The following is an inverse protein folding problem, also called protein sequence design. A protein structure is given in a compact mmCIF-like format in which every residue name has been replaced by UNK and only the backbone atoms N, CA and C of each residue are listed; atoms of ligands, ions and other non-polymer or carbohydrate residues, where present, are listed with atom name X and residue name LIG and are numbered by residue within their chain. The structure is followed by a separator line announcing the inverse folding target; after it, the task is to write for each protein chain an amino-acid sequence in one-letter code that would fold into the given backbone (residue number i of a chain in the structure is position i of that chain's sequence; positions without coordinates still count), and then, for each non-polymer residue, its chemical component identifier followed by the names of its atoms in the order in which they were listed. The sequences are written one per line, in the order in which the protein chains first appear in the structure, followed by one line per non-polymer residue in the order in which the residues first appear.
data_IF_052271998856
#
_entry.id   IF_052271998856
#
_cell.length_a   1.000
_cell.length_b   1.000
_cell.length_c   1.000
_cell.angle_alpha   90.00
_cell.angle_beta   90.00
_cell.angle_gamma   90.00
#
_symmetry.space_group_name_H-M   'P 1'
#
loop_
_entity.id
_entity.type
_entity.pdbx_description
1 polymer ?
#
# COMPACT_ATOMS: atom_id res chain seq x y z
N UNK A 1 -23.42 8.61 -24.12
CA UNK A 1 -21.55 8.72 -24.08
C UNK A 1 -20.85 7.11 -24.10
N UNK A 2 -20.36 6.78 -25.14
CA UNK A 2 -20.01 6.22 -25.21
C UNK A 2 -18.45 5.33 -23.97
N UNK A 3 -18.56 4.55 -23.55
CA UNK A 3 -17.47 4.49 -22.74
C UNK A 3 -16.57 3.46 -23.73
N UNK A 4 -14.86 4.07 -23.79
CA UNK A 4 -13.87 3.64 -24.71
C UNK A 4 -13.49 2.65 -23.71
N UNK A 5 -13.70 1.78 -23.88
CA UNK A 5 -12.76 0.53 -23.24
C UNK A 5 -11.06 0.58 -23.51
N UNK A 6 -10.97 1.10 -22.64
CA UNK A 6 -9.30 1.36 -22.62
C UNK A 6 -8.67 -0.32 -22.56
N UNK A 7 -8.08 -0.29 -23.80
CA UNK A 7 -7.48 -1.82 -24.43
C UNK A 7 -6.60 -2.09 -22.88
N UNK A 8 -6.58 -3.52 -22.41
CA UNK A 8 -5.18 -3.53 -21.60
C UNK A 8 -4.33 -3.78 -22.07
N UNK A 9 -3.03 -3.35 -21.20
CA UNK A 9 -1.48 -3.63 -21.71
C UNK A 9 -1.39 -4.69 -21.74
N UNK A 10 0.04 -4.97 -21.47
CA UNK A 10 0.84 -6.74 -21.49
C UNK A 10 0.08 -6.88 -20.09
N UNK A 11 -0.31 -8.01 -20.14
CA UNK A 11 -0.30 -9.26 -19.18
C UNK A 11 1.04 -9.88 -18.85
N UNK A 12 1.43 -9.35 -17.38
CA UNK A 12 2.58 -9.65 -16.89
C UNK A 12 2.69 -10.70 -16.06
N UNK A 13 1.54 -11.42 -15.70
CA UNK A 13 1.45 -13.00 -14.96
C UNK A 13 1.41 -13.67 -15.92
N UNK A 14 0.93 -13.40 -17.20
CA UNK A 14 0.95 -14.35 -18.70
C UNK A 14 2.82 -14.33 -18.85
N UNK A 15 2.97 -13.49 -19.47
CA UNK A 15 4.01 -12.84 -20.05
C UNK A 15 5.37 -12.76 -19.47
N UNK A 16 5.66 -12.46 -18.27
CA UNK A 16 6.33 -12.81 -17.72
C UNK A 16 6.04 -13.32 -15.83
N UNK A 17 5.79 -15.07 -16.37
CA UNK A 17 5.29 -15.78 -15.08
C UNK A 17 6.17 -16.24 -13.69
N UNK A 18 7.55 -15.98 -14.53
CA UNK A 18 8.89 -15.95 -13.09
C UNK A 18 8.82 -14.73 -12.19
N UNK A 19 8.62 -13.43 -12.99
CA UNK A 19 8.88 -12.52 -12.03
C UNK A 19 7.00 -12.37 -11.64
N UNK A 20 6.20 -12.83 -12.19
CA UNK A 20 5.29 -12.60 -11.65
C UNK A 20 4.94 -13.20 -10.33
N UNK A 21 5.45 -14.79 -10.27
CA UNK A 21 5.66 -15.48 -9.08
C UNK A 21 6.62 -14.88 -7.79
N UNK A 22 7.58 -14.56 -8.08
CA UNK A 22 8.92 -13.68 -7.57
C UNK A 22 8.23 -12.69 -6.56
N UNK A 23 7.04 -11.95 -7.34
CA UNK A 23 6.07 -10.65 -6.41
C UNK A 23 5.31 -11.32 -5.87
N UNK A 24 4.87 -12.32 -6.05
CA UNK A 24 3.75 -13.11 -4.63
C UNK A 24 4.80 -13.60 -3.96
N UNK A 25 6.04 -13.92 -3.87
CA UNK A 25 6.58 -14.06 -2.98
C UNK A 25 7.22 -13.38 -2.13
N UNK A 26 7.63 -12.09 -2.74
CA UNK A 26 8.11 -10.74 -1.75
C UNK A 26 6.64 -10.32 -0.69
N UNK A 27 5.79 -10.13 -1.59
CA UNK A 27 4.16 -10.08 -0.99
C UNK A 27 3.89 -11.03 0.36
N UNK A 28 4.42 -12.09 0.28
CA UNK A 28 3.88 -13.22 1.18
C UNK A 28 5.18 -12.98 2.39
N UNK A 29 6.30 -12.68 1.79
CA UNK A 29 7.33 -12.36 3.08
C UNK A 29 7.17 -10.94 3.45
N UNK A 30 6.97 -10.14 2.89
CA UNK A 30 7.13 -8.78 3.37
C UNK A 30 5.71 -8.59 4.40
N UNK A 31 5.06 -9.03 4.25
CA UNK A 31 3.78 -9.17 5.49
C UNK A 31 4.19 -10.05 6.68
N UNK A 32 5.24 -10.61 6.96
CA UNK A 32 5.11 -11.77 8.06
C UNK A 32 5.85 -10.64 9.32
N UNK A 33 5.23 -10.82 10.22
CA UNK A 33 5.57 -10.34 11.75
C UNK A 33 4.40 -9.39 11.92
N UNK A 34 3.68 -8.61 10.54
CA UNK A 34 3.04 -7.16 10.82
C UNK A 34 1.87 -7.65 11.17
N UNK A 35 0.86 -6.51 12.11
CA UNK A 35 -0.63 -6.53 12.69
C UNK A 35 -1.45 -6.41 10.44
N UNK A 36 -2.62 -7.37 10.94
CA UNK A 36 -3.17 -7.58 9.59
C UNK A 36 -3.91 -6.24 8.99
N UNK A 37 -3.88 -5.16 10.11
CA UNK A 37 -4.89 -4.40 10.01
C UNK A 37 -3.80 -3.18 9.51
N UNK A 38 -3.28 -2.79 10.17
CA UNK A 38 -1.86 -2.28 9.91
C UNK A 38 -1.14 -2.55 8.55
N UNK A 39 -1.59 -3.72 7.87
CA UNK A 39 -0.64 -4.11 6.66
C UNK A 39 -1.94 -3.30 5.54
N UNK A 40 -3.21 -3.59 5.73
CA UNK A 40 -4.17 -3.59 4.66
C UNK A 40 -4.42 -1.94 4.93
N UNK A 41 -4.11 -1.08 6.22
CA UNK A 41 -4.32 0.54 5.71
C UNK A 41 -3.17 0.98 5.14
N UNK A 42 -1.82 0.43 5.36
CA UNK A 42 -0.49 0.87 4.84
C UNK A 42 -0.55 0.75 2.82
N UNK A 43 -1.30 -0.67 2.93
CA UNK A 43 -0.91 -1.27 1.61
C UNK A 43 -2.42 -0.04 0.47
N UNK A 44 -3.47 0.62 1.27
CA UNK A 44 -4.46 1.43 0.87
C UNK A 44 -3.51 2.18 0.66
N UNK A 45 -2.98 3.15 1.86
CA UNK A 45 -2.52 4.53 1.45
C UNK A 45 -1.32 4.56 0.76
N UNK A 46 -0.23 3.78 0.38
CA UNK A 46 0.45 4.11 -0.98
C UNK A 46 0.18 3.76 -2.09
N UNK A 47 -1.50 2.96 -2.20
CA UNK A 47 -1.81 2.89 -3.61
C UNK A 47 -2.86 3.77 -3.79
N UNK A 48 -3.37 4.51 -2.81
CA UNK A 48 -4.07 5.77 -3.27
C UNK A 48 -3.13 6.73 -3.32
N UNK A 49 -1.81 7.02 -3.14
CA UNK A 49 -0.85 7.91 -3.46
C UNK A 49 -0.60 7.53 -4.86
N UNK A 50 -0.46 6.14 -5.27
CA UNK A 50 0.14 5.89 -6.55
C UNK A 50 -0.83 6.10 -7.67
N UNK A 51 -2.42 6.34 -7.10
CA UNK A 51 -3.65 6.09 -7.83
C UNK A 51 -3.54 4.68 -8.83
N UNK A 52 -2.96 3.87 -7.74
CA UNK A 52 -3.73 2.74 -8.27
C UNK A 52 -5.32 2.11 -7.81
N UNK A 53 -6.08 2.22 -8.84
CA UNK A 53 -7.77 2.07 -8.65
C UNK A 53 -7.49 0.30 -8.52
N UNK A 54 -6.97 -0.67 -9.11
CA UNK A 54 -7.32 -1.96 -8.22
C UNK A 54 -6.64 -2.37 -7.72
N UNK A 55 -5.50 -1.62 -6.97
CA UNK A 55 -4.76 -1.83 -5.75
C UNK A 55 -5.79 -1.50 -4.47
N UNK A 56 -6.27 -0.38 -4.98
CA UNK A 56 -7.55 0.38 -3.64
C UNK A 56 -8.77 -0.40 -3.90
N UNK A 57 -9.47 -0.69 -4.66
CA UNK A 57 -10.42 -1.49 -4.78
C UNK A 57 -10.52 -3.57 -3.59
N UNK A 58 -8.94 -3.76 -4.50
CA UNK A 58 -8.54 -4.88 -3.74
C UNK A 58 -8.43 -5.09 -2.18
N UNK A 59 -7.34 -3.95 -1.53
CA UNK A 59 -7.66 -4.00 -0.70
C UNK A 59 -8.28 -2.91 0.73
N UNK A 60 -8.95 -2.14 -0.05
CA UNK A 60 -10.29 -1.97 0.67
C UNK A 60 -11.42 -2.85 1.16
N UNK A 61 -11.25 -4.11 -0.02
CA UNK A 61 -12.18 -4.85 0.46
C UNK A 61 -11.48 -5.82 1.12
N UNK A 62 -10.06 -6.07 1.38
CA UNK A 62 -9.74 -7.12 1.96
C UNK A 62 -9.68 -6.29 3.28
N UNK A 63 -9.75 -5.06 3.73
CA UNK A 63 -9.66 -4.49 5.08
C UNK A 63 -11.03 -4.75 5.65
N UNK A 64 -11.97 -4.80 4.60
CA UNK A 64 -13.56 -4.67 5.43
C UNK A 64 -13.69 -6.34 5.49
N UNK A 65 -12.99 -6.93 5.47
CA UNK A 65 -13.24 -8.55 5.38
C UNK A 65 -12.47 -9.11 6.95
N UNK A 66 -11.44 -8.31 7.34
CA UNK A 66 -10.82 -7.87 8.67
C UNK A 66 -11.56 -7.51 9.92
N UNK A 67 -12.62 -6.38 9.26
CA UNK A 67 -13.50 -5.60 10.31
C UNK A 67 -12.79 -4.37 10.52
N UNK A 68 -11.62 -3.77 9.61
CA UNK A 68 -11.61 -2.51 9.58
C UNK A 68 -12.85 -1.39 9.14
N UNK A 69 -13.08 -0.70 10.08
CA UNK A 69 -14.17 0.19 9.95
C UNK A 69 -14.53 1.05 8.35
N UNK A 70 -15.24 1.34 7.71
CA UNK A 70 -15.71 2.39 6.60
C UNK A 70 -15.21 3.84 6.78
N UNK A 71 -14.92 4.36 8.24
CA UNK A 71 -14.56 5.37 9.02
C UNK A 71 -13.25 5.30 8.48
N UNK A 72 -12.42 4.39 9.32
CA UNK A 72 -11.27 4.62 8.91
C UNK A 72 -10.52 4.39 7.39
N UNK A 73 -11.47 3.95 6.60
CA UNK A 73 -10.98 3.71 5.09
C UNK A 73 -10.85 4.92 4.53
N UNK A 74 -12.28 5.71 4.81
CA UNK A 74 -12.55 7.18 3.92
C UNK A 74 -11.62 7.99 4.37
N UNK A 75 -11.80 8.01 5.40
CA UNK A 75 -10.28 9.15 6.21
C UNK A 75 -9.09 9.09 6.14
N UNK A 76 -8.83 7.43 5.54
CA UNK A 76 -7.16 7.06 5.80
C UNK A 76 -6.71 8.22 4.53
N UNK A 77 -7.45 8.99 3.43
CA UNK A 77 -6.46 9.85 2.45
C UNK A 77 -6.23 11.54 3.14
N UNK A 78 -6.51 11.59 3.99
CA UNK A 78 -6.65 12.96 5.10
C UNK A 78 -5.84 12.29 6.59
N UNK A 79 -5.38 11.11 7.31
CA UNK A 79 -4.92 10.41 8.38
C UNK A 79 -4.41 11.54 9.17
N UNK A 80 -3.53 12.63 8.97
CA UNK A 80 -3.26 13.30 9.32
C UNK A 80 -3.88 14.63 10.13
N UNK A 81 -5.09 14.70 9.75
CA UNK A 81 -6.35 15.37 10.56
C UNK A 81 -7.35 14.39 11.12
N UNK A 82 -7.63 13.05 10.99
CA UNK A 82 -7.91 12.30 11.32
C UNK A 82 -7.65 11.78 13.11
N UNK A 83 -7.44 12.98 13.74
CA UNK A 83 -6.99 13.06 15.32
C UNK A 83 -7.64 11.78 15.97
N UNK A 84 -7.11 10.66 16.95
CA UNK A 84 -7.93 9.63 17.62
C UNK A 84 -8.65 8.78 16.60
N UNK A 85 -9.07 8.61 15.68
CA UNK A 85 -8.77 7.43 14.87
C UNK A 85 -8.02 6.41 14.81
N UNK A 86 -6.43 6.97 14.35
CA UNK A 86 -5.27 5.88 14.25
C UNK A 86 -4.57 6.00 15.45
N UNK A 87 -4.08 4.59 15.71
CA UNK A 87 -2.88 5.21 16.79
C UNK A 87 -1.55 5.65 16.22
N UNK A 88 -0.83 5.81 17.19
CA UNK A 88 0.56 6.85 17.25
C UNK A 88 1.48 5.74 16.44
N UNK A 89 1.41 4.73 16.29
CA UNK A 89 2.40 3.64 15.84
C UNK A 89 1.58 3.20 14.33
N UNK A 90 0.24 3.41 14.08
CA UNK A 90 -0.24 3.57 12.63
C UNK A 90 0.17 4.86 12.09
N UNK A 91 0.06 6.13 12.65
CA UNK A 91 0.44 7.38 12.09
C UNK A 91 1.90 7.22 11.69
N UNK A 92 2.94 6.77 12.36
CA UNK A 92 4.15 6.65 12.22
C UNK A 92 4.73 5.93 10.54
N UNK A 93 3.96 4.75 10.85
CA UNK A 93 3.54 3.51 9.90
C UNK A 93 3.05 4.07 8.63
N UNK A 94 2.45 5.23 8.63
CA UNK A 94 1.91 6.08 7.35
C UNK A 94 2.52 7.41 7.13
N UNK A 95 2.96 7.98 7.61
CA UNK A 95 4.17 8.99 7.51
C UNK A 95 5.71 8.15 6.69
N UNK A 96 5.78 7.53 7.35
CA UNK A 96 7.41 6.59 6.88
C UNK A 96 6.74 6.30 5.69
N UNK A 97 5.44 5.33 5.46
CA UNK A 97 5.28 4.99 3.59
C UNK A 97 4.93 5.44 2.59
N UNK A 98 4.38 7.29 2.97
CA UNK A 98 4.02 8.48 2.45
C UNK A 98 5.78 8.54 1.78
N UNK A 99 6.55 8.75 2.58
CA UNK A 99 7.86 8.73 2.71
C UNK A 99 8.52 8.38 1.88
N UNK A 100 8.35 7.13 1.81
CA UNK A 100 9.23 5.61 0.55
C UNK A 100 8.60 5.95 -0.52
N UNK A 101 7.40 6.09 -0.13
CA UNK A 101 6.38 5.72 -1.84
C UNK A 101 6.89 7.24 -2.62
N UNK A 102 6.77 8.34 -2.21
CA UNK A 102 7.36 9.31 -2.70
C UNK A 102 8.57 9.86 -2.75
N UNK A 103 9.35 9.88 -2.16
CA UNK A 103 10.80 10.26 -2.01
C UNK A 103 10.78 11.58 -2.66
N UNK A 104 10.00 12.37 -1.40
CA UNK A 104 10.14 13.54 -1.80
C UNK A 104 11.77 14.27 -1.42
N UNK A 105 12.01 15.01 -2.76
CA UNK A 105 13.73 15.59 -2.99
C UNK A 105 14.27 14.47 -3.43
N UNK A 106 13.91 12.97 -3.19
CA UNK A 106 14.75 11.97 -3.54
C UNK A 106 14.92 11.26 -2.18
N UNK A 107 14.89 11.83 -0.81
CA UNK A 107 15.19 10.96 0.13
C UNK A 107 13.65 10.69 1.36
N UNK A 108 14.06 9.48 1.99
CA UNK A 108 13.20 9.62 3.44
C UNK A 108 13.94 10.92 4.58
N UNK A 109 12.97 11.62 4.83
CA UNK A 109 13.30 12.42 6.02
C UNK A 109 13.55 12.05 7.52
N UNK A 110 15.15 11.98 8.13
CA UNK A 110 15.43 11.08 9.24
C UNK A 110 14.56 11.40 10.67
N UNK A 111 14.04 12.65 10.44
CA UNK A 111 12.48 12.98 11.34
C UNK A 111 11.74 12.09 11.47
N UNK A 112 11.25 11.68 10.12
CA UNK A 112 10.03 10.74 9.79
C UNK A 112 10.53 8.84 9.72
N UNK A 113 12.11 8.66 9.72
CA UNK A 113 12.40 7.28 10.26
C UNK A 113 12.76 7.40 11.68
N UNK A 114 13.42 8.49 12.21
CA UNK A 114 12.91 8.45 13.87
C UNK A 114 12.10 8.10 14.54
N UNK A 115 10.82 8.93 14.08
CA UNK A 115 9.46 8.70 14.29
C UNK A 115 9.02 7.15 14.54
N UNK A 116 9.11 6.14 13.40
CA UNK A 116 9.01 4.90 13.22
C UNK A 116 9.51 4.05 14.14
N UNK A 117 10.93 4.86 14.54
CA UNK A 117 12.06 3.63 14.93
C UNK A 117 11.36 3.59 16.78
N UNK A 118 10.45 4.53 17.18
CA UNK A 118 10.09 4.87 18.47
C UNK A 118 8.57 3.90 18.79
N UNK A 119 7.94 3.41 17.45
CA UNK A 119 6.93 2.61 17.43
C UNK A 119 7.33 1.05 16.80
N UNK A 120 8.19 0.57 16.57
CA UNK A 120 8.67 -0.54 15.64
C UNK A 120 9.84 -1.15 16.07
N UNK A 121 9.91 -1.88 16.63
CA UNK A 121 11.29 -3.36 16.55
C UNK A 121 11.99 -3.35 15.45
N UNK A 122 13.24 -3.41 15.53
CA UNK A 122 14.39 -3.22 13.60
C UNK A 122 13.63 -4.33 12.75
N UNK A 123 13.53 -5.57 12.91
CA UNK A 123 12.82 -6.71 12.65
C UNK A 123 11.62 -6.00 11.64
N UNK A 124 10.49 -5.22 12.64
CA UNK A 124 9.13 -4.95 12.28
C UNK A 124 9.59 -4.36 11.44
N UNK A 125 10.27 -2.91 11.47
CA UNK A 125 10.46 -2.00 10.53
C UNK A 125 10.89 -2.08 9.29
N UNK A 126 12.28 -3.34 9.69
CA UNK A 126 12.37 -3.46 7.91
C UNK A 126 11.01 -4.85 7.49
N UNK A 127 10.34 -5.42 7.88
CA UNK A 127 9.23 -5.90 7.03
C UNK A 127 8.23 -4.60 6.78
N UNK A 128 7.99 -3.12 7.89
CA UNK A 128 7.22 -2.35 7.43
C UNK A 128 7.90 -1.50 5.88
N UNK A 129 9.50 -1.17 5.98
CA UNK A 129 9.35 -1.25 4.54
C UNK A 129 9.32 -1.72 3.63
N UNK A 130 9.68 -3.54 3.70
CA UNK A 130 9.58 -4.38 2.83
C UNK A 130 8.48 -4.32 2.20
N UNK A 131 7.34 -4.30 2.95
CA UNK A 131 5.54 -3.74 2.23
C UNK A 131 5.38 -2.90 1.99
N UNK A 132 5.56 -1.96 2.07
CA UNK A 132 6.10 -0.18 0.96
C UNK A 132 6.82 -0.55 -0.08
N UNK A 133 7.56 -0.67 -0.05
CA UNK A 133 8.32 -1.02 -1.44
C UNK A 133 7.61 -2.28 -2.32
N UNK A 134 7.49 -3.17 -2.05
CA UNK A 134 6.40 -4.13 -2.55
C UNK A 134 5.08 -3.98 -2.84
N UNK A 135 4.11 -3.26 -2.20
CA UNK A 135 2.66 -2.22 -2.91
C UNK A 135 3.43 -1.42 -3.61
N UNK A 136 4.60 -0.77 -3.57
CA UNK A 136 4.70 0.22 -4.56
C UNK A 136 5.67 -0.60 -6.34
N UNK A 137 6.20 -1.43 -5.64
CA UNK A 137 6.33 -2.26 -7.17
C UNK A 137 4.32 -2.87 -7.71
N UNK A 138 3.79 -3.21 -6.58
CA UNK A 138 2.17 -4.14 -7.44
C UNK A 138 1.47 -2.66 -8.24
N UNK A 139 1.62 -1.52 -7.55
CA UNK A 139 0.98 -0.33 -8.12
C UNK A 139 1.37 0.12 -9.38
N UNK A 140 2.81 0.08 -9.75
CA UNK A 140 3.80 0.20 -10.71
C UNK A 140 3.00 -0.84 -12.00
N UNK A 141 3.13 -2.09 -11.67
CA UNK A 141 2.71 -3.30 -12.02
C UNK A 141 1.24 -2.97 -12.94
N UNK A 142 0.22 -2.83 -11.59
CA UNK A 142 -0.78 -2.78 -12.37
C UNK A 142 -0.97 -1.16 -13.26
N UNK A 143 -0.79 -0.23 -12.99
CA UNK A 143 -1.07 0.99 -13.65
C UNK A 143 0.11 0.90 -14.84
N UNK A 144 0.54 0.23 -14.79
CA UNK A 144 1.39 0.08 -16.08
C UNK A 144 0.87 -0.67 -17.33
N UNK A 145 0.12 -1.76 -16.56
CA UNK A 145 -0.75 -2.48 -17.38
C UNK A 145 -2.25 -2.36 -17.30
N UNK A 146 -2.86 -1.38 -17.11
CA UNK A 146 -3.94 -0.82 -16.68
C UNK A 146 -4.94 -2.03 -16.28
N UNK A 147 -4.53 -1.98 -15.09
CA UNK A 147 -5.75 -3.37 -14.36
C UNK A 147 -6.94 -2.73 -14.22
N UNK A 148 -8.06 -2.82 -14.32
CA UNK A 148 -8.87 -1.73 -13.61
C UNK A 148 -9.72 -2.68 -12.83
N UNK A 149 -10.20 -2.25 -11.71
CA UNK A 149 -11.09 -2.97 -10.72
C UNK A 149 -12.36 -3.32 -10.90
N UNK A 150 -12.83 -3.76 -9.86
CA UNK A 150 -14.17 -4.49 -10.76
C UNK A 150 -15.73 -3.54 -9.92
N UNK A 151 -16.10 -3.32 -11.43
CA UNK A 151 -17.32 -2.54 -11.12
C UNK A 151 -18.17 -3.64 -10.29
N UNK A 152 -18.98 -3.26 -9.53
CA UNK A 152 -19.76 -4.23 -8.75
C UNK A 152 -21.01 -2.92 -8.42
#
# INVERSE_FOLDING_TARGET
MTTTERKTRVDLARKAPAVYKAMIALDAAARQGLDPELVELVLTRCSQINHCAWCIDMHTADARKIGISEQKLYLLGAWEEAHGLYTDKERAAFALAEAITVLTDGFVPDSVYEEAEEYFEETELAQLISLVLTINAWNRIAVSTRKSPRVR
#
